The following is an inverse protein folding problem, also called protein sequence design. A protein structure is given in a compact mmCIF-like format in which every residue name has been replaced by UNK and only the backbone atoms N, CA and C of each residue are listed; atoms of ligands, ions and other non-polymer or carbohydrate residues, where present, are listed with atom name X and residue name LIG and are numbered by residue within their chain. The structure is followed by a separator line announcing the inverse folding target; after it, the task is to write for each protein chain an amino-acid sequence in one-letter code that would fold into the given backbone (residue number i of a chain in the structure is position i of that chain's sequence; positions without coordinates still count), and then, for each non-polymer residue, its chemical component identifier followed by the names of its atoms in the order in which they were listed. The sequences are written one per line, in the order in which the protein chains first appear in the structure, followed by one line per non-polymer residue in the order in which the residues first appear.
data_IF_133851017058
#
_entry.id   IF_133851017058
#
_cell.length_a   1.000
_cell.length_b   1.000
_cell.length_c   1.000
_cell.angle_alpha   90.00
_cell.angle_beta   90.00
_cell.angle_gamma   90.00
#
_symmetry.space_group_name_H-M   'P 1'
#
loop_
_entity.id
_entity.type
_entity.pdbx_description
1 polymer ?
#
# COMPACT_ATOMS: atom_id res chain seq x y z
N UNK A 1 11.40 -26.29 -13.56
CA UNK A 1 12.86 -26.18 -12.19
C UNK A 1 14.00 -26.28 -12.48
N UNK A 2 14.42 -27.01 -13.49
CA UNK A 2 16.06 -26.91 -14.01
C UNK A 2 16.72 -26.57 -14.09
N UNK A 3 16.27 -24.98 -14.49
CA UNK A 3 16.64 -23.56 -14.39
C UNK A 3 16.30 -22.59 -13.74
N UNK A 4 15.28 -22.93 -13.26
CA UNK A 4 15.16 -21.83 -12.13
C UNK A 4 14.52 -20.64 -12.69
N UNK A 5 14.35 -20.08 -13.97
CA UNK A 5 14.10 -18.93 -14.71
C UNK A 5 12.91 -19.39 -15.53
N UNK A 6 12.12 -18.09 -15.68
CA UNK A 6 10.73 -18.51 -16.13
C UNK A 6 10.74 -18.64 -17.90
N UNK A 7 10.04 -19.51 -18.13
CA UNK A 7 10.42 -20.05 -19.31
C UNK A 7 9.21 -19.91 -20.18
N UNK A 8 9.07 -19.67 -21.48
CA UNK A 8 7.82 -19.74 -22.57
C UNK A 8 7.58 -21.36 -22.93
N UNK A 9 6.42 -21.70 -22.71
CA UNK A 9 5.79 -23.17 -23.24
C UNK A 9 4.63 -22.57 -24.11
N UNK A 10 5.33 -22.84 -25.39
CA UNK A 10 4.00 -22.79 -26.68
C UNK A 10 3.36 -23.96 -26.20
N UNK A 11 3.18 -24.91 -25.56
CA UNK A 11 2.08 -25.88 -25.58
C UNK A 11 1.53 -25.88 -24.33
N UNK A 12 1.71 -24.66 -23.32
CA UNK A 12 0.78 -24.45 -22.54
C UNK A 12 -0.64 -25.06 -22.08
N UNK A 13 -1.23 -24.49 -23.15
CA UNK A 13 -2.89 -24.96 -23.78
C UNK A 13 -2.79 -26.45 -23.44
N UNK A 14 -2.27 -26.92 -23.92
CA UNK A 14 -2.20 -28.40 -24.08
C UNK A 14 -1.83 -29.21 -22.97
N UNK A 15 -0.49 -28.78 -21.71
CA UNK A 15 -0.55 -29.39 -20.37
C UNK A 15 -1.39 -28.93 -19.69
N UNK A 16 -1.90 -27.81 -19.68
CA UNK A 16 -3.00 -27.14 -18.84
C UNK A 16 -4.08 -28.42 -19.19
N UNK A 17 -4.81 -28.77 -20.42
CA UNK A 17 -5.95 -29.58 -20.67
C UNK A 17 -5.85 -30.66 -20.02
N UNK A 18 -4.65 -31.54 -19.81
CA UNK A 18 -4.49 -33.03 -19.18
C UNK A 18 -4.78 -32.23 -17.49
N UNK A 19 -4.15 -31.85 -17.05
CA UNK A 19 -5.10 -30.93 -15.71
C UNK A 19 -6.43 -30.36 -15.18
N UNK A 20 -7.39 -30.30 -16.78
CA UNK A 20 -8.15 -30.26 -16.54
C UNK A 20 -8.88 -28.74 -16.80
N UNK A 21 -7.79 -28.38 -17.00
CA UNK A 21 -7.85 -26.26 -17.33
C UNK A 21 -7.95 -26.36 -19.06
N UNK A 22 -9.17 -26.07 -19.84
CA UNK A 22 -9.25 -25.98 -21.07
C UNK A 22 -9.17 -24.48 -21.21
N UNK A 23 -8.00 -23.63 -22.03
CA UNK A 23 -7.87 -22.32 -22.26
C UNK A 23 -8.88 -21.88 -23.23
N UNK A 24 -9.26 -22.79 -24.47
CA UNK A 24 -9.98 -22.03 -25.53
C UNK A 24 -11.21 -22.21 -25.12
N UNK A 25 -12.02 -22.72 -24.00
CA UNK A 25 -13.66 -22.63 -23.51
C UNK A 25 -13.42 -21.60 -21.81
N UNK A 26 -12.45 -21.11 -21.35
CA UNK A 26 -12.28 -20.32 -20.28
C UNK A 26 -12.63 -18.87 -20.89
N UNK A 27 -14.21 -18.41 -20.85
CA UNK A 27 -14.32 -17.00 -20.60
C UNK A 27 -13.65 -16.84 -18.78
N UNK A 28 -13.13 -15.40 -19.03
CA UNK A 28 -12.35 -15.00 -17.77
C UNK A 28 -13.65 -14.32 -16.83
N UNK A 29 -13.68 -15.65 -15.87
CA UNK A 29 -14.82 -15.40 -14.93
C UNK A 29 -14.70 -14.67 -13.56
N UNK A 30 -13.23 -14.82 -13.53
CA UNK A 30 -12.69 -14.30 -12.01
C UNK A 30 -11.29 -13.23 -12.67
N UNK A 31 -10.88 -12.15 -12.12
CA UNK A 31 -10.02 -10.83 -11.94
C UNK A 31 -8.72 -12.00 -11.31
N UNK A 32 -7.69 -12.33 -12.10
CA UNK A 32 -6.33 -12.65 -11.90
C UNK A 32 -6.17 -11.57 -10.20
N UNK A 33 -5.34 -12.21 -9.15
CA UNK A 33 -5.27 -10.95 -7.98
C UNK A 33 -4.31 -10.04 -8.51
N UNK A 34 -3.30 -9.86 -9.43
CA UNK A 34 -2.81 -8.63 -10.11
C UNK A 34 -3.78 -7.56 -10.47
N UNK A 35 -5.01 -8.71 -11.53
CA UNK A 35 -6.05 -7.40 -11.89
C UNK A 35 -6.86 -7.03 -10.69
N UNK A 36 -7.48 -7.85 -9.75
CA UNK A 36 -7.98 -7.63 -8.49
C UNK A 36 -7.17 -6.45 -8.13
N UNK A 37 -6.02 -6.27 -7.65
CA UNK A 37 -5.17 -5.53 -7.21
C UNK A 37 -4.51 -3.62 -8.12
N UNK A 38 -4.67 -4.12 -9.28
CA UNK A 38 -4.39 -3.22 -10.12
C UNK A 38 -6.27 -2.04 -10.21
N UNK A 39 -6.91 -3.12 -10.55
CA UNK A 39 -8.47 -2.16 -10.54
C UNK A 39 -8.78 -1.40 -9.33
N UNK A 40 -8.25 -2.31 -8.20
CA UNK A 40 -8.25 -1.59 -6.86
C UNK A 40 -7.48 -0.63 -6.98
N UNK A 41 -6.23 -0.40 -7.29
CA UNK A 41 -5.36 0.53 -7.46
C UNK A 41 -5.96 1.59 -7.98
N UNK A 42 -6.44 1.22 -9.58
CA UNK A 42 -7.33 2.41 -10.23
C UNK A 42 -8.27 2.89 -9.30
N UNK A 43 -9.23 2.01 -9.13
CA UNK A 43 -10.64 2.93 -8.55
C UNK A 43 -10.10 3.83 -7.55
N UNK A 44 -9.14 3.25 -6.53
CA UNK A 44 -8.89 4.10 -5.99
C UNK A 44 -8.06 5.16 -5.85
N UNK A 45 -7.52 5.63 -6.93
CA UNK A 45 -6.96 6.78 -8.07
C UNK A 45 -7.87 7.09 -8.49
N UNK A 46 -9.27 6.55 -8.86
CA UNK A 46 -10.39 7.20 -9.97
C UNK A 46 -11.11 8.26 -8.61
N UNK A 47 -11.38 7.32 -6.90
CA UNK A 47 -12.02 7.58 -6.60
C UNK A 47 -11.48 8.57 -6.16
N UNK A 48 -10.31 9.15 -5.95
CA UNK A 48 -9.42 10.34 -5.26
C UNK A 48 -9.59 11.31 -6.26
N UNK A 49 -10.17 11.34 -7.30
CA UNK A 49 -10.22 12.17 -8.47
C UNK A 49 -11.99 12.38 -8.88
N UNK A 50 -13.01 11.36 -8.33
CA UNK A 50 -14.13 11.51 -8.54
C UNK A 50 -14.81 10.99 -7.05
N UNK A 51 -14.81 11.99 -5.82
CA UNK A 51 -16.50 11.37 -5.26
C UNK A 51 -17.45 11.88 -5.41
N UNK A 52 -18.81 11.49 -5.72
CA UNK A 52 -20.15 12.12 -6.63
C UNK A 52 -19.75 12.90 -8.12
N UNK A 53 -18.99 12.87 -8.69
CA UNK A 53 -19.12 13.72 -9.68
C UNK A 53 -17.68 15.06 -9.44
N UNK A 54 -17.40 14.98 -8.40
CA UNK A 54 -17.00 16.38 -7.80
C UNK A 54 -15.30 16.10 -8.40
N UNK A 55 -14.95 17.04 -8.61
CA UNK A 55 -13.66 17.04 -8.78
C UNK A 55 -12.41 17.51 -7.52
N UNK A 56 -11.83 17.00 -6.51
CA UNK A 56 -11.48 17.15 -5.69
C UNK A 56 -10.06 17.75 -5.93
N UNK A 57 -10.13 18.66 -4.68
CA UNK A 57 -9.14 19.57 -4.93
C UNK A 57 -8.10 19.03 -3.99
N UNK A 58 -6.22 18.83 -4.84
CA UNK A 58 -5.32 18.37 -4.32
C UNK A 58 -5.04 19.44 -2.73
N UNK A 59 -4.58 18.50 -1.62
CA UNK A 59 -4.58 19.64 -0.47
C UNK A 59 -2.93 18.84 -0.33
N UNK A 60 -2.41 19.85 0.65
CA UNK A 60 -1.11 20.06 0.88
C UNK A 60 -0.72 20.55 2.65
N UNK A 61 0.18 20.26 3.32
CA UNK A 61 0.53 20.77 4.89
C UNK A 61 0.79 19.66 5.80
N UNK A 62 0.78 19.98 7.01
CA UNK A 62 0.98 19.34 8.01
C UNK A 62 -0.56 18.51 8.27
N UNK A 63 0.17 16.96 8.11
CA UNK A 63 -1.31 16.02 8.40
C UNK A 63 -1.97 15.76 7.17
N UNK A 64 -1.81 15.97 6.11
CA UNK A 64 -2.23 16.19 4.41
C UNK A 64 -1.60 15.49 3.76
N UNK A 65 -0.32 14.68 4.45
CA UNK A 65 0.71 13.72 3.69
C UNK A 65 0.18 12.81 3.10
N UNK A 66 0.03 12.36 2.13
CA UNK A 66 0.17 10.93 1.53
C UNK A 66 0.84 9.73 1.89
N UNK A 67 0.28 8.12 1.67
CA UNK A 67 1.07 7.50 1.98
C UNK A 67 1.37 6.79 0.68
N UNK A 68 2.56 5.99 0.34
CA UNK A 68 2.69 5.63 -1.02
C UNK A 68 2.57 4.07 -0.53
N UNK A 69 1.63 3.11 -1.79
CA UNK A 69 1.41 1.82 -1.83
C UNK A 69 2.40 1.18 -1.63
N UNK A 70 3.10 0.20 -0.46
CA UNK A 70 3.94 -1.09 -0.97
C UNK A 70 3.56 -2.33 -1.29
N UNK A 71 2.51 -2.26 -2.31
CA UNK A 71 1.63 -3.45 -2.68
C UNK A 71 1.05 -3.99 -1.25
N UNK A 72 -0.30 -4.30 -1.52
CA UNK A 72 -1.47 -4.49 -0.53
C UNK A 72 -1.22 -3.65 0.71
N UNK A 73 -0.66 -2.58 0.85
CA UNK A 73 -0.75 -1.96 2.39
C UNK A 73 -1.43 -0.79 2.47
N UNK A 74 -2.47 -0.73 1.66
CA UNK A 74 -3.55 0.24 1.76
C UNK A 74 -4.40 0.34 2.68
N UNK A 75 -4.03 -0.91 3.45
CA UNK A 75 -5.63 -1.53 5.03
C UNK A 75 -4.29 -0.53 6.18
N UNK A 76 -2.82 -0.48 6.15
CA UNK A 76 -1.89 -0.33 6.76
C UNK A 76 -1.87 1.12 6.98
N UNK A 77 -1.67 1.62 5.42
CA UNK A 77 -1.91 3.05 5.73
C UNK A 77 -3.31 3.90 5.79
N UNK A 78 -4.21 3.66 6.24
CA UNK A 78 -5.73 3.63 6.24
C UNK A 78 -5.85 4.04 7.92
N UNK A 79 -5.28 3.23 8.54
CA UNK A 79 -5.15 2.60 9.85
C UNK A 79 -3.98 3.97 10.97
N UNK A 80 -3.01 4.07 10.15
CA UNK A 80 -1.80 5.03 10.54
C UNK A 80 -2.32 6.28 9.90
N UNK A 81 -3.60 6.64 9.18
CA UNK A 81 -3.86 8.05 8.63
C UNK A 81 -4.77 8.21 9.56
N UNK A 82 -5.54 7.15 9.81
CA UNK A 82 -6.64 7.38 11.26
C UNK A 82 -6.11 7.44 12.33
N UNK A 83 -4.98 6.80 13.21
CA UNK A 83 -4.04 7.26 14.56
C UNK A 83 -3.24 8.63 14.29
N UNK A 84 -3.05 8.84 13.32
CA UNK A 84 -2.57 10.71 13.36
C UNK A 84 -3.66 11.41 13.57
N UNK A 85 -4.34 11.32 13.13
CA UNK A 85 -5.81 11.84 13.39
C UNK A 85 -6.36 12.03 14.41
N UNK A 86 -6.22 11.39 15.35
CA UNK A 86 -6.54 11.33 16.65
C UNK A 86 -5.63 12.30 17.81
N UNK A 87 -6.04 13.35 17.91
CA UNK A 87 -5.25 14.30 18.95
C UNK A 87 -4.37 13.05 20.13
N UNK A 88 -5.50 12.38 21.13
CA UNK A 88 -4.24 12.01 22.20
C UNK A 88 -2.95 10.80 21.14
N UNK A 89 -3.15 10.70 20.13
CA UNK A 89 -2.15 9.64 19.46
C UNK A 89 -1.02 10.85 19.15
N UNK A 90 -1.30 11.91 18.18
CA UNK A 90 -1.01 12.72 17.73
C UNK A 90 -0.29 13.65 18.65
N UNK A 91 -0.65 13.99 19.74
CA UNK A 91 -0.06 15.14 21.09
C UNK A 91 0.97 14.13 21.47
N UNK A 92 0.94 12.82 21.89
CA UNK A 92 1.29 11.98 22.11
C UNK A 92 2.97 12.08 21.64
N UNK A 93 3.05 11.39 19.96
CA UNK A 93 3.64 11.21 19.31
C UNK A 93 5.04 12.77 18.72
N UNK A 94 4.18 13.34 18.16
CA UNK A 94 4.83 14.44 17.28
C UNK A 94 6.01 15.00 18.08
N UNK A 95 5.08 15.62 19.08
CA UNK A 95 6.30 16.59 19.83
C UNK A 95 7.19 16.15 20.24
N UNK A 96 7.37 14.64 20.58
CA UNK A 96 8.93 14.12 21.25
C UNK A 96 9.03 13.40 20.31
N UNK A 97 9.07 13.45 18.76
CA UNK A 97 9.69 12.59 17.62
C UNK A 97 10.87 12.72 17.33
N UNK A 98 11.50 14.31 17.20
CA UNK A 98 12.86 14.35 16.70
C UNK A 98 13.66 14.33 18.02
N UNK A 99 12.86 14.44 19.48
CA UNK A 99 14.11 14.37 20.47
C UNK A 99 14.44 12.80 20.54
N UNK A 100 13.09 11.99 20.70
CA UNK A 100 13.70 10.30 20.75
C UNK A 100 14.52 9.60 19.66
N UNK A 101 14.16 10.55 18.40
CA UNK A 101 15.08 9.92 17.27
C UNK A 101 16.84 10.31 17.37
N UNK A 102 16.78 11.45 17.85
CA UNK A 102 17.84 11.91 18.21
C UNK A 102 18.61 11.29 19.44
N UNK A 103 17.98 11.10 20.76
CA UNK A 103 18.75 10.48 21.74
C UNK A 103 18.37 8.26 21.69
N UNK A 104 18.01 8.30 20.84
CA UNK A 104 17.28 6.42 21.15
C UNK A 104 18.96 5.71 20.68
N UNK A 105 18.95 5.08 22.00
CA UNK A 105 20.41 4.03 21.82
C UNK A 105 20.12 2.75 21.08
N UNK A 106 18.83 2.50 20.86
CA UNK A 106 18.62 0.93 20.08
C UNK A 106 18.68 1.24 18.75
N UNK A 107 19.22 0.49 17.71
CA UNK A 107 18.99 0.79 16.46
C UNK A 107 17.68 1.05 15.86
N UNK A 108 17.28 1.85 14.94
CA UNK A 108 15.98 2.29 14.48
C UNK A 108 15.22 1.40 14.13
N UNK A 109 15.51 -0.01 13.29
CA UNK A 109 14.17 -1.03 13.31
C UNK A 109 14.04 -1.62 14.25
N UNK A 110 14.88 -1.56 15.81
CA UNK A 110 14.49 -2.29 16.40
C UNK A 110 13.85 -2.04 17.08
N UNK A 111 13.71 -0.27 17.16
CA UNK A 111 12.86 0.49 18.52
C UNK A 111 11.51 0.91 17.49
N UNK A 112 10.50 0.20 17.93
CA UNK A 112 9.11 0.35 17.24
C UNK A 112 8.87 2.22 17.74
N UNK A 113 9.13 2.60 19.11
CA UNK A 113 9.09 4.30 18.97
C UNK A 113 9.83 5.29 17.82
N UNK A 114 10.61 4.83 17.79
CA UNK A 114 12.16 5.00 16.34
C UNK A 114 10.70 5.63 15.10
N UNK A 115 10.30 4.14 14.69
CA UNK A 115 9.22 3.92 13.34
C UNK A 115 8.12 4.70 13.56
N UNK A 116 7.50 4.47 14.77
CA UNK A 116 6.03 5.62 14.81
C UNK A 116 6.73 7.13 14.85
N UNK A 117 7.94 7.46 15.33
CA UNK A 117 8.38 8.89 15.45
C UNK A 117 8.67 9.84 13.94
N UNK A 118 9.50 8.38 13.28
CA UNK A 118 9.48 8.74 11.94
C UNK A 118 8.45 8.91 11.28
N UNK A 119 7.00 7.96 10.99
CA UNK A 119 5.50 8.30 10.51
C UNK A 119 5.79 9.72 11.01
N UNK A 120 5.53 9.59 12.15
CA UNK A 120 5.09 11.49 12.99
C UNK A 120 5.35 12.26 12.51
N UNK A 121 6.39 12.51 11.90
CA UNK A 121 7.31 13.77 11.59
C UNK A 121 7.19 13.44 9.73
N UNK A 122 6.95 12.34 9.21
CA UNK A 122 6.90 12.65 7.84
C UNK A 122 5.29 12.69 7.47
N UNK A 123 4.34 12.55 8.19
CA UNK A 123 3.23 13.04 8.36
C UNK A 123 2.66 14.43 8.32
N UNK A 124 3.41 15.12 9.34
CA UNK A 124 3.32 16.69 9.72
C UNK A 124 4.60 17.49 9.28
N UNK A 125 5.18 16.81 8.18
CA UNK A 125 6.05 17.74 7.31
C UNK A 125 5.66 18.46 6.36
N UNK A 126 4.37 17.86 5.83
CA UNK A 126 3.93 18.48 4.53
C UNK A 126 3.28 20.07 4.18
#
# INVERSE_FOLDING_TARGET
YQCNDDVLDDKLAEHLRTVGIDIATQTKTEKTIAEINLEANLNLQLAKVIEEGKTLVPMFGPGLTGMENLGNSCYMNSVVQCFFNLPEFRDYYCPQAEAHLNCCDKRAPDCMQCQICKLAIGLQSG
#
